data_IF_909730708818
#
_entry.id   IF_909730708818
#
_cell.length_a   1.000
_cell.length_b   1.000
_cell.length_c   1.000
_cell.angle_alpha   90.00
_cell.angle_beta   90.00
_cell.angle_gamma   90.00
#
_symmetry.space_group_name_H-M   'P 1'
#
loop_
_entity.id
_entity.type
_entity.pdbx_description
1 polymer ?
#
# COMPACT_ATOMS: atom_id res chain seq x y z
N UNK A 1 -9.66 -16.94 26.91
CA UNK A 1 -10.24 -16.38 25.64
C UNK A 1 -10.38 -15.18 24.62
N UNK A 2 -9.80 -14.92 23.29
CA UNK A 2 -9.35 -13.52 23.08
C UNK A 2 -11.30 -13.21 22.99
N UNK A 3 -11.64 -12.03 23.70
CA UNK A 3 -12.62 -11.36 23.45
C UNK A 3 -12.55 -10.42 22.21
N UNK A 4 -13.66 -11.16 21.49
CA UNK A 4 -14.06 -10.70 20.34
C UNK A 4 -13.72 -9.39 20.21
N UNK A 5 -14.26 -8.57 21.12
CA UNK A 5 -14.66 -6.88 20.91
C UNK A 5 -13.15 -6.71 20.80
N UNK A 6 -11.95 -6.89 21.32
CA UNK A 6 -10.91 -6.45 21.40
C UNK A 6 -10.21 -6.49 20.31
N UNK A 7 -10.47 -7.67 19.64
CA UNK A 7 -9.74 -8.20 18.02
C UNK A 7 -10.55 -7.30 17.42
N UNK A 8 -11.55 -6.56 17.50
CA UNK A 8 -12.80 -5.78 16.51
C UNK A 8 -12.07 -4.07 16.74
N UNK A 9 -11.76 -4.12 17.94
CA UNK A 9 -11.18 -2.48 17.75
C UNK A 9 -9.84 -2.98 17.26
N UNK A 10 -8.37 -3.23 17.66
CA UNK A 10 -7.05 -3.75 16.65
C UNK A 10 -7.38 -3.84 14.78
N UNK A 11 -8.80 -4.26 14.83
CA UNK A 11 -8.96 -4.26 13.28
C UNK A 11 -9.21 -3.10 12.95
N UNK A 12 -10.14 -2.29 13.61
CA UNK A 12 -10.39 -1.00 13.49
C UNK A 12 -9.35 0.40 13.60
N UNK A 13 -8.63 0.03 14.24
CA UNK A 13 -7.09 0.87 14.28
C UNK A 13 -6.29 0.42 13.09
N UNK A 14 -6.09 -0.66 13.04
CA UNK A 14 -5.50 -1.20 11.74
C UNK A 14 -6.21 -0.35 10.36
N UNK A 15 -7.26 -0.47 10.27
CA UNK A 15 -7.94 0.00 9.05
C UNK A 15 -7.72 1.41 9.08
N UNK A 16 -7.69 2.23 10.46
CA UNK A 16 -7.43 3.57 10.06
C UNK A 16 -5.71 3.93 9.88
N UNK A 17 -5.19 2.89 10.21
CA UNK A 17 -3.13 3.34 10.22
C UNK A 17 -3.44 2.85 8.28
N UNK A 18 -4.08 1.96 7.42
CA UNK A 18 -4.32 1.31 6.16
C UNK A 18 -4.89 2.51 5.85
N UNK A 19 -6.07 3.36 6.01
CA UNK A 19 -6.57 4.37 5.00
C UNK A 19 -5.23 5.61 5.19
N UNK A 20 -4.76 6.16 6.07
CA UNK A 20 -3.86 7.03 6.23
C UNK A 20 -2.57 6.66 5.08
N UNK A 21 -2.18 5.49 5.22
CA UNK A 21 -0.56 5.16 5.02
C UNK A 21 -1.59 5.08 2.97
N UNK A 22 -2.70 5.06 2.65
CA UNK A 22 -2.81 4.60 1.52
C UNK A 22 -3.44 6.52 0.89
N UNK A 23 -3.93 7.18 1.74
CA UNK A 23 -3.68 8.76 1.13
C UNK A 23 -2.00 9.32 0.92
N UNK A 24 -1.36 8.91 2.04
CA UNK A 24 -0.09 9.22 1.73
C UNK A 24 0.45 8.63 0.64
N UNK A 25 0.15 7.84 -0.12
CA UNK A 25 0.53 7.00 -0.87
C UNK A 25 -0.20 7.62 -2.58
N UNK A 26 -1.30 8.10 -2.39
CA UNK A 26 -1.89 8.82 -3.07
C UNK A 26 -1.39 10.35 -3.60
N UNK A 27 -0.86 11.57 -2.64
CA UNK A 27 -0.38 12.22 -2.58
C UNK A 27 0.71 12.32 -3.50
N UNK A 28 2.11 11.43 -3.16
CA UNK A 28 3.44 10.48 -3.70
C UNK A 28 2.61 10.34 -5.24
N UNK A 29 1.84 9.72 -5.84
CA UNK A 29 1.81 9.73 -6.96
C UNK A 29 1.08 10.59 -7.61
N UNK A 30 0.50 11.89 -6.92
CA UNK A 30 -0.11 12.84 -7.93
C UNK A 30 1.61 14.03 -8.05
N UNK A 31 2.20 13.73 -7.41
CA UNK A 31 3.40 14.23 -7.56
C UNK A 31 4.47 13.61 -8.52
N UNK A 32 4.41 12.46 -8.57
CA UNK A 32 5.06 11.78 -9.32
C UNK A 32 4.64 12.00 -10.49
N UNK A 33 3.61 11.86 -11.04
CA UNK A 33 2.83 12.28 -12.33
C UNK A 33 2.59 13.70 -12.51
N UNK A 34 2.82 14.78 -11.94
CA UNK A 34 3.47 15.98 -11.92
C UNK A 34 4.90 15.97 -12.89
N UNK A 35 5.76 15.30 -11.63
CA UNK A 35 7.40 15.55 -12.44
C UNK A 35 7.24 14.63 -14.04
N UNK A 36 6.38 13.88 -13.97
CA UNK A 36 6.72 13.17 -15.18
C UNK A 36 5.79 13.96 -16.50
N UNK A 37 5.14 14.81 -16.29
CA UNK A 37 4.23 15.65 -16.94
C UNK A 37 5.05 16.81 -17.57
N UNK A 38 5.83 17.55 -16.30
CA UNK A 38 6.69 18.38 -16.66
C UNK A 38 7.79 17.91 -17.42
N UNK A 39 8.34 16.38 -17.08
CA UNK A 39 9.38 16.47 -17.89
C UNK A 39 9.09 15.54 -19.75
N UNK A 40 7.99 15.25 -19.97
CA UNK A 40 7.21 14.79 -21.09
C UNK A 40 8.02 13.30 -20.53
N UNK A 41 8.11 12.37 -19.82
CA UNK A 41 8.07 11.31 -19.52
C UNK A 41 6.92 10.18 -19.38
N UNK A 42 6.95 9.37 -19.99
CA UNK A 42 5.72 8.51 -19.64
C UNK A 42 5.16 8.00 -18.06
N UNK A 43 3.80 8.46 -18.76
CA UNK A 43 2.77 7.84 -17.00
C UNK A 43 3.23 6.56 -17.15
N UNK A 44 2.80 5.56 -18.13
CA UNK A 44 2.88 3.99 -17.62
C UNK A 44 4.44 4.01 -17.53
N UNK A 45 5.09 2.73 -16.72
CA UNK A 45 6.87 2.50 -16.47
C UNK A 45 6.51 1.05 -15.67
N UNK A 46 6.40 0.14 -16.81
CA UNK A 46 6.55 -1.32 -16.21
C UNK A 46 7.85 -1.86 -15.46
N UNK A 47 8.58 -1.71 -15.86
CA UNK A 47 9.76 -1.71 -14.69
C UNK A 47 9.76 -1.07 -13.23
N UNK A 48 9.30 0.52 -13.25
CA UNK A 48 8.57 0.65 -12.08
C UNK A 48 7.60 0.04 -11.26
N UNK A 49 6.51 -0.75 -12.13
CA UNK A 49 5.35 -1.04 -11.82
C UNK A 49 6.00 -2.60 -10.88
N UNK A 50 6.99 -3.52 -11.64
CA UNK A 50 7.49 -5.00 -11.64
C UNK A 50 8.25 -4.59 -10.35
N UNK A 51 9.15 -3.55 -9.91
CA UNK A 51 9.83 -3.38 -8.71
C UNK A 51 8.87 -3.26 -7.66
N UNK A 52 7.39 -2.66 -7.57
CA UNK A 52 6.80 -2.22 -6.69
C UNK A 52 5.93 -3.49 -5.97
N UNK A 53 5.30 -4.27 -6.78
CA UNK A 53 5.03 -5.83 -7.18
C UNK A 53 6.36 -6.60 -6.20
N UNK A 54 6.90 -6.91 -6.63
CA UNK A 54 8.52 -7.35 -5.85
C UNK A 54 8.49 -7.14 -4.35
N UNK A 55 8.42 -6.02 -4.01
CA UNK A 55 8.42 -4.93 -3.30
C UNK A 55 7.50 -5.40 -2.37
N UNK A 56 6.21 -5.60 -2.67
CA UNK A 56 4.58 -5.36 -1.78
C UNK A 56 4.65 -7.00 -1.56
N UNK A 57 4.97 -7.88 -2.35
CA UNK A 57 4.95 -9.04 -2.41
C UNK A 57 5.91 -9.61 -1.14
N UNK A 58 7.38 -9.05 -0.96
CA UNK A 58 8.38 -9.43 -0.05
C UNK A 58 8.31 -8.73 1.30
N UNK A 59 7.31 -7.75 1.37
CA UNK A 59 6.69 -7.31 2.69
C UNK A 59 5.65 -8.04 3.34
N UNK A 60 4.80 -8.66 2.53
CA UNK A 60 3.78 -9.65 2.46
C UNK A 60 3.34 -10.45 3.60
N UNK A 61 4.73 -11.49 3.71
CA UNK A 61 5.29 -12.15 4.62
C UNK A 61 4.43 -13.09 5.03
N UNK A 62 3.32 -13.03 5.46
CA UNK A 62 2.46 -14.16 5.18
C UNK A 62 2.21 -15.21 4.82
N UNK A 63 2.86 -16.42 5.49
CA UNK A 63 2.53 -17.41 5.32
C UNK A 63 1.15 -17.67 4.90
N UNK A 64 0.51 -18.67 3.84
CA UNK A 64 -0.64 -18.83 3.59
C UNK A 64 -0.83 -19.82 4.86
N UNK A 65 -2.10 -19.52 5.76
CA UNK A 65 -2.52 -20.43 6.77
C UNK A 65 -3.93 -20.49 6.22
N UNK A 66 -3.71 -21.98 6.11
CA UNK A 66 -5.02 -22.23 5.95
C UNK A 66 -5.95 -22.46 7.17
N UNK A 67 -7.05 -21.79 6.54
CA UNK A 67 -8.15 -21.80 8.07
C UNK A 67 -8.76 -22.96 7.64
#
# INVERSE_FOLDING_TARGET
>A
MADLSKLREQIDQADQDLVKALVKRYDLVMEVGRVKREKGQAVFDPKREERVLDKVTNLAQRPEEDF
#
